data_IF_063984181030
#
_entry.id   IF_063984181030
#
_cell.length_a   1.000
_cell.length_b   1.000
_cell.length_c   1.000
_cell.angle_alpha   90.00
_cell.angle_beta   90.00
_cell.angle_gamma   90.00
#
_symmetry.space_group_name_H-M   'P 1'
#
loop_
_entity.id
_entity.type
_entity.pdbx_description
1 polymer ?
#
# COMPACT_ATOMS: atom_id res chain seq x y z
N UNK A 1 -17.71 19.84 4.39
CA UNK A 1 -15.96 19.26 3.92
C UNK A 1 -16.37 18.31 3.84
N UNK A 2 -15.64 17.16 3.05
CA UNK A 2 -15.51 15.60 3.38
C UNK A 2 -14.43 15.78 3.75
N UNK A 3 -13.54 15.39 4.96
CA UNK A 3 -11.99 15.35 5.38
C UNK A 3 -11.38 14.32 4.56
N UNK A 4 -10.23 14.01 3.56
CA UNK A 4 -9.54 13.41 2.75
C UNK A 4 -8.93 13.08 3.48
N UNK A 5 -9.41 11.78 3.56
CA UNK A 5 -8.57 10.58 4.49
C UNK A 5 -7.14 10.42 3.97
N UNK A 6 -6.21 10.53 4.20
CA UNK A 6 -4.69 10.02 4.36
C UNK A 6 -4.76 8.82 4.51
N UNK A 7 -4.58 8.16 3.14
CA UNK A 7 -4.09 6.48 3.21
C UNK A 7 -2.92 6.92 2.59
N UNK A 8 -2.13 5.85 3.24
CA UNK A 8 -0.79 5.71 2.96
C UNK A 8 -0.76 4.24 1.92
N UNK A 9 0.53 4.39 0.95
CA UNK A 9 1.26 3.60 0.23
C UNK A 9 2.35 2.96 0.68
N UNK A 10 2.28 1.33 0.95
CA UNK A 10 3.80 0.96 0.68
C UNK A 10 4.03 0.66 -0.65
N UNK A 11 5.49 0.65 -0.96
CA UNK A 11 6.15 -0.12 -2.38
C UNK A 11 7.44 -0.49 -1.62
N UNK A 12 7.42 -2.12 -2.20
CA UNK A 12 8.26 -2.73 -1.96
C UNK A 12 9.15 -3.09 -3.44
N UNK A 13 10.34 -2.70 -3.92
CA UNK A 13 10.71 -3.57 -5.14
C UNK A 13 11.99 -3.87 -5.05
N UNK A 14 11.64 -5.09 -5.28
CA UNK A 14 12.44 -6.07 -5.55
C UNK A 14 12.90 -6.11 -7.00
N UNK A 15 14.25 -6.84 -6.92
CA UNK A 15 14.90 -7.18 -8.21
C UNK A 15 13.57 -8.56 -9.52
N UNK A 16 12.88 -8.85 -8.96
CA UNK A 16 12.21 -9.98 -9.53
C UNK A 16 10.48 -8.98 -9.67
N UNK A 17 10.34 -8.49 -8.92
CA UNK A 17 8.88 -7.99 -8.47
C UNK A 17 8.55 -6.84 -7.52
N UNK A 18 7.76 -6.20 -8.22
CA UNK A 18 7.16 -4.59 -7.00
C UNK A 18 6.19 -5.25 -6.48
N UNK A 19 6.13 -4.93 -5.06
CA UNK A 19 4.40 -5.23 -3.95
C UNK A 19 4.00 -3.68 -3.20
N UNK A 20 3.08 -3.68 -3.54
CA UNK A 20 2.29 -2.57 -3.02
C UNK A 20 1.12 -2.76 -2.51
N UNK A 21 1.50 -2.11 -1.26
CA UNK A 21 0.07 -2.15 0.04
C UNK A 21 -0.56 -0.78 -0.30
N UNK A 22 -1.89 -1.00 0.53
CA UNK A 22 -2.46 0.70 0.71
C UNK A 22 -2.87 0.40 2.14
N UNK A 23 -2.69 1.09 3.09
CA UNK A 23 -3.32 1.13 4.53
C UNK A 23 -4.17 2.10 4.66
N UNK A 24 -5.04 2.22 5.25
CA UNK A 24 -5.76 3.22 6.25
C UNK A 24 -5.20 3.22 7.59
N UNK A 25 -5.15 4.37 8.28
CA UNK A 25 -5.23 4.50 9.66
C UNK A 25 -6.22 4.42 10.37
N UNK A 26 -6.18 3.79 11.48
CA UNK A 26 -7.46 2.86 12.52
C UNK A 26 -6.83 3.75 13.84
N UNK A 27 -7.44 4.33 14.91
CA UNK A 27 -7.38 4.47 15.69
C UNK A 27 -5.38 4.53 16.09
N UNK A 28 -5.09 3.63 17.00
CA UNK A 28 -3.48 3.43 17.27
C UNK A 28 -3.18 2.51 16.10
N UNK A 29 -3.69 1.53 15.46
CA UNK A 29 -3.17 0.87 14.44
C UNK A 29 -3.26 1.79 12.88
N UNK A 30 -3.44 0.33 12.25
CA UNK A 30 -3.78 0.13 10.61
C UNK A 30 -4.52 -0.71 10.05
N UNK A 31 -4.75 -0.96 9.10
CA UNK A 31 -5.55 -1.66 8.03
C UNK A 31 -5.69 -1.30 6.87
N UNK A 32 -5.55 -2.89 5.75
CA UNK A 32 -4.91 -2.90 5.15
C UNK A 32 -6.57 -2.78 3.82
N UNK A 33 -5.92 -2.21 2.94
CA UNK A 33 -6.77 -1.23 2.43
C UNK A 33 -7.33 -2.18 0.75
N UNK A 34 -5.44 -2.41 0.49
CA UNK A 34 -5.01 -3.54 -0.95
C UNK A 34 -3.95 -3.44 -0.36
N UNK A 35 -3.96 -5.07 -1.30
CA UNK A 35 -2.45 -5.27 -1.28
C UNK A 35 -2.35 -6.05 -3.13
N UNK A 36 -1.13 -5.65 -3.48
CA UNK A 36 -1.06 -5.85 -5.09
C UNK A 36 0.54 -6.53 -5.06
N UNK A 37 0.89 -7.32 -6.29
CA UNK A 37 2.13 -7.44 -6.67
C UNK A 37 2.25 -7.48 -8.19
N UNK A 38 3.56 -6.77 -8.93
CA UNK A 38 3.39 -7.35 -10.35
C UNK A 38 5.03 -8.24 -10.10
N UNK A 39 5.08 -8.89 -11.35
CA UNK A 39 6.65 -9.63 -11.51
C UNK A 39 7.34 -8.37 -12.41
N UNK A 40 8.76 -8.00 -12.36
CA UNK A 40 9.10 -7.24 -13.20
C UNK A 40 9.82 -8.40 -14.15
N UNK A 41 9.89 -8.06 -15.53
CA UNK A 41 10.50 -9.01 -16.61
C UNK A 41 11.39 -8.98 -16.52
N UNK A 42 12.76 -10.09 -16.94
CA UNK A 42 14.04 -10.36 -16.98
C UNK A 42 14.35 -8.99 -17.62
#
# INVERSE_FOLDING_TARGET
MARKEKLLVGVDIGSHAVKVCQLRKTGDGYSLVSLGSAAIPP
#
